data_IF_567012006083
#
_entry.id   IF_567012006083
#
_cell.length_a   1.000
_cell.length_b   1.000
_cell.length_c   1.000
_cell.angle_alpha   90.00
_cell.angle_beta   90.00
_cell.angle_gamma   90.00
#
_symmetry.space_group_name_H-M   'P 1'
#
loop_
_entity.id
_entity.type
_entity.pdbx_description
1 polymer ?
#
# COMPACT_ATOMS: atom_id res chain seq x y z
N UNK A 1 -39.36 -15.05 15.58
CA UNK A 1 -39.04 -16.03 14.58
C UNK A 1 -39.14 -15.84 13.09
N UNK A 2 -38.75 -14.63 12.68
CA UNK A 2 -38.26 -14.05 11.37
C UNK A 2 -36.95 -15.02 10.64
N UNK A 3 -37.78 -15.61 9.31
CA UNK A 3 -36.57 -16.11 8.51
C UNK A 3 -35.00 -15.96 7.88
N UNK A 4 -33.86 -16.27 7.98
CA UNK A 4 -33.49 -15.90 7.01
C UNK A 4 -33.23 -16.42 5.70
N UNK A 5 -33.69 -15.00 4.96
CA UNK A 5 -34.23 -15.02 3.68
C UNK A 5 -32.86 -15.56 2.53
N UNK A 6 -32.98 -16.58 2.17
CA UNK A 6 -31.78 -17.39 1.23
C UNK A 6 -32.01 -16.68 -0.47
N UNK A 7 -30.99 -15.65 -0.17
CA UNK A 7 -30.90 -14.78 -1.41
C UNK A 7 -30.27 -15.16 -2.11
N UNK A 8 -31.05 -15.74 -3.45
CA UNK A 8 -30.87 -16.45 -4.49
C UNK A 8 -29.11 -15.38 -5.25
N UNK A 9 -28.44 -15.78 -4.92
CA UNK A 9 -26.92 -15.10 -6.03
C UNK A 9 -27.03 -14.74 -7.24
N UNK A 10 -28.16 -13.97 -7.69
CA UNK A 10 -28.24 -13.64 -9.04
C UNK A 10 -26.92 -13.27 -9.75
N UNK A 11 -26.70 -14.40 -10.56
CA UNK A 11 -25.30 -14.39 -11.57
C UNK A 11 -25.29 -12.80 -12.34
N UNK A 12 -24.28 -12.17 -11.24
CA UNK A 12 -23.86 -10.66 -11.57
C UNK A 12 -23.03 -10.79 -13.18
N UNK A 13 -23.65 -10.42 -14.17
CA UNK A 13 -23.04 -10.34 -15.58
C UNK A 13 -21.63 -9.43 -15.88
N UNK A 14 -20.83 -9.86 -16.08
CA UNK A 14 -19.42 -9.38 -16.30
C UNK A 14 -19.09 -7.79 -16.29
N UNK A 15 -20.12 -7.82 -17.01
CA UNK A 15 -20.29 -5.67 -17.57
C UNK A 15 -20.76 -5.33 -16.03
N UNK A 16 -21.54 -5.94 -15.38
CA UNK A 16 -22.19 -5.45 -14.00
C UNK A 16 -20.91 -5.36 -13.43
N UNK A 17 -19.85 -5.95 -13.23
CA UNK A 17 -18.91 -6.06 -11.86
C UNK A 17 -18.04 -4.98 -12.42
N UNK A 18 -17.41 -4.83 -13.99
CA UNK A 18 -16.75 -3.34 -14.29
C UNK A 18 -17.14 -2.21 -14.25
N UNK A 19 -18.32 -1.43 -14.05
CA UNK A 19 -18.70 -0.52 -13.92
C UNK A 19 -17.88 0.29 -12.64
N UNK A 20 -17.83 -0.54 -11.25
CA UNK A 20 -17.26 0.26 -10.42
C UNK A 20 -15.55 0.11 -10.47
N UNK A 21 -15.18 -0.83 -11.02
CA UNK A 21 -13.77 -0.55 -11.59
C UNK A 21 -13.47 0.41 -12.62
N UNK A 22 -13.82 -0.19 -13.92
CA UNK A 22 -13.91 1.17 -14.78
C UNK A 22 -14.01 2.96 -13.91
N UNK A 23 -15.37 3.08 -13.27
CA UNK A 23 -15.50 4.19 -12.60
C UNK A 23 -14.08 5.01 -11.37
N UNK A 24 -13.93 3.52 -10.75
CA UNK A 24 -13.06 3.44 -9.30
C UNK A 24 -11.20 4.22 -10.63
N UNK A 25 -11.04 3.67 -11.79
CA UNK A 25 -10.07 3.52 -12.78
C UNK A 25 -10.05 5.40 -12.98
N UNK A 26 -11.47 5.73 -13.71
CA UNK A 26 -11.45 6.82 -14.53
C UNK A 26 -11.72 8.15 -13.52
N UNK A 27 -12.37 7.83 -12.19
CA UNK A 27 -12.60 8.97 -11.16
C UNK A 27 -10.82 9.26 -10.61
N UNK A 28 -10.10 8.32 -10.93
CA UNK A 28 -8.46 8.52 -10.05
C UNK A 28 -7.75 9.20 -10.88
N UNK A 29 -8.15 8.54 -12.39
CA UNK A 29 -6.89 9.18 -13.40
C UNK A 29 -7.85 10.71 -13.89
N UNK A 30 -8.98 11.25 -13.69
CA UNK A 30 -9.52 12.67 -14.19
C UNK A 30 -8.92 13.81 -12.95
N UNK A 31 -8.85 13.12 -11.64
CA UNK A 31 -8.27 13.85 -10.09
C UNK A 31 -6.81 13.76 -11.02
N UNK A 32 -6.24 13.26 -10.56
CA UNK A 32 -4.64 13.68 -10.73
C UNK A 32 -4.41 14.26 -12.22
N UNK A 33 -4.92 13.65 -12.91
CA UNK A 33 -4.50 14.81 -14.56
C UNK A 33 -4.92 15.89 -14.61
N UNK A 34 -6.31 16.18 -14.07
CA UNK A 34 -6.95 17.53 -13.89
C UNK A 34 -6.94 18.23 -12.74
N UNK A 35 -6.77 17.71 -12.14
CA UNK A 35 -7.65 18.31 -10.28
C UNK A 35 -5.81 18.69 -9.53
N UNK A 36 -4.99 17.91 -9.65
CA UNK A 36 -3.79 17.41 -8.84
C UNK A 36 -4.13 17.45 -7.57
N UNK A 37 -5.44 16.54 -7.53
CA UNK A 37 -5.82 16.44 -6.40
C UNK A 37 -5.98 15.04 -5.61
N UNK A 38 -5.83 14.81 -4.27
CA UNK A 38 -6.02 13.36 -3.51
C UNK A 38 -6.49 12.28 -3.93
N UNK A 39 -6.18 11.23 -3.76
CA UNK A 39 -7.08 10.09 -4.07
C UNK A 39 -8.19 9.83 -3.54
N UNK A 40 -8.43 10.70 -1.98
CA UNK A 40 -9.38 10.22 -0.93
C UNK A 40 -11.12 10.61 -1.80
N UNK A 41 -10.97 11.85 -2.87
CA UNK A 41 -12.39 12.18 -3.06
C UNK A 41 -12.90 10.97 -4.08
N UNK A 42 -12.20 10.60 -5.21
CA UNK A 42 -12.20 9.37 -6.19
C UNK A 42 -12.85 8.37 -5.51
N UNK A 43 -12.01 8.19 -4.40
CA UNK A 43 -12.46 6.76 -3.64
C UNK A 43 -13.30 6.38 -3.05
N UNK A 44 -14.31 7.79 -2.65
CA UNK A 44 -15.35 7.54 -1.80
C UNK A 44 -16.36 7.55 -3.13
N UNK A 45 -16.34 8.51 -3.89
CA UNK A 45 -17.23 8.44 -4.77
C UNK A 45 -17.42 6.79 -5.85
N UNK A 46 -16.08 6.37 -6.14
CA UNK A 46 -16.41 5.15 -6.65
C UNK A 46 -16.75 3.85 -5.76
N UNK A 47 -16.52 4.31 -4.68
CA UNK A 47 -17.51 3.50 -3.52
C UNK A 47 -19.25 3.13 -3.07
N UNK A 48 -19.36 4.89 -3.41
CA UNK A 48 -20.55 5.01 -3.84
C UNK A 48 -21.60 4.38 -5.18
N UNK A 49 -20.52 4.68 -5.86
CA UNK A 49 -20.60 3.58 -7.43
C UNK A 49 -21.01 2.23 -7.23
N UNK A 50 -20.36 2.02 -6.35
CA UNK A 50 -20.05 0.47 -6.12
C UNK A 50 -21.32 0.06 -5.38
N UNK A 51 -21.87 0.82 -4.59
CA UNK A 51 -23.15 0.65 -3.26
C UNK A 51 -24.06 0.30 -4.52
N UNK A 52 -24.23 1.71 -5.24
CA UNK A 52 -25.27 1.95 -5.84
C UNK A 52 -25.45 1.07 -7.36
N UNK A 53 -24.26 0.22 -8.14
CA UNK A 53 -24.42 -1.20 -8.79
C UNK A 53 -24.92 -2.15 -7.87
N UNK A 54 -24.01 -2.55 -6.16
CA UNK A 54 -24.96 -3.30 -5.44
C UNK A 54 -26.84 -3.64 -5.40
N UNK A 55 -26.98 -1.94 -5.10
CA UNK A 55 -28.28 -2.13 -5.18
C UNK A 55 -29.14 -2.52 -6.16
N UNK A 56 -28.99 -2.08 -7.38
CA UNK A 56 -29.44 -2.03 -9.00
C UNK A 56 -29.57 -3.29 -8.89
N UNK A 57 -28.36 -4.21 -8.50
CA UNK A 57 -28.27 -5.95 -8.87
C UNK A 57 -29.63 -6.63 -7.46
N UNK A 58 -30.05 -5.89 -6.57
CA UNK A 58 -30.88 -6.43 -5.67
C UNK A 58 -30.31 -6.81 -4.48
N UNK A 59 -28.82 -6.53 -3.80
CA UNK A 59 -28.49 -6.68 -3.02
C UNK A 59 -28.89 -5.82 -1.87
N UNK A 60 -29.46 -6.69 -0.79
CA UNK A 60 -29.90 -5.92 0.23
C UNK A 60 -29.04 -4.59 0.79
N UNK A 61 -29.65 -3.71 1.58
CA UNK A 61 -28.64 -2.60 2.19
C UNK A 61 -27.72 -3.21 3.21
N UNK A 62 -28.32 -3.85 4.15
CA UNK A 62 -27.43 -4.82 5.56
C UNK A 62 -26.12 -5.75 4.47
N UNK A 63 -26.51 -6.21 3.27
CA UNK A 63 -25.25 -6.65 2.81
C UNK A 63 -24.37 -6.03 2.47
N UNK A 64 -24.61 -4.59 1.93
CA UNK A 64 -23.18 -3.39 1.17
C UNK A 64 -22.94 -3.40 1.98
N UNK A 65 -23.48 -2.88 3.44
CA UNK A 65 -23.19 -2.26 4.93
C UNK A 65 -22.04 -3.09 5.28
N UNK A 66 -22.63 -4.43 4.94
CA UNK A 66 -21.28 -5.76 6.11
C UNK A 66 -20.60 -5.96 4.83
N UNK A 67 -20.42 -5.40 3.78
CA UNK A 67 -19.11 -5.52 2.68
C UNK A 67 -18.59 -4.22 3.18
N UNK A 68 -19.05 -3.24 3.55
CA UNK A 68 -18.00 -1.74 4.20
C UNK A 68 -17.11 -2.27 5.14
N UNK A 69 -17.76 -3.06 6.10
CA UNK A 69 -17.21 -3.35 7.77
C UNK A 69 -16.31 -4.12 7.46
N UNK A 70 -16.31 -5.39 6.63
CA UNK A 70 -15.49 -6.21 5.90
C UNK A 70 -14.28 -5.56 5.74
N UNK A 71 -14.45 -4.64 5.00
CA UNK A 71 -12.89 -3.91 3.95
C UNK A 71 -12.55 -3.09 5.19
N UNK A 72 -13.28 -2.39 5.84
CA UNK A 72 -12.56 -1.60 7.06
C UNK A 72 -11.76 -2.76 7.86
N UNK A 73 -12.14 -3.80 8.06
CA UNK A 73 -11.45 -4.71 8.87
C UNK A 73 -10.18 -5.05 8.76
N UNK A 74 -10.08 -5.51 7.24
CA UNK A 74 -9.47 -5.30 6.42
C UNK A 74 -8.20 -4.58 6.73
N UNK A 75 -8.64 -3.28 6.42
CA UNK A 75 -7.80 -2.23 6.87
C UNK A 75 -7.21 -1.95 7.89
N UNK A 76 -8.41 -2.01 9.50
CA UNK A 76 -7.60 -2.06 10.33
C UNK A 76 -6.39 -2.86 10.80
N UNK A 77 -6.38 -3.89 10.61
CA UNK A 77 -4.81 -4.66 10.64
C UNK A 77 -3.96 -4.45 10.05
N UNK A 78 -4.11 -3.95 8.85
CA UNK A 78 -2.89 -3.13 8.32
C UNK A 78 -2.07 -1.71 8.99
N UNK A 79 -3.57 -1.13 9.71
CA UNK A 79 -3.05 0.24 10.13
C UNK A 79 -2.19 -0.01 11.37
N UNK A 80 -2.50 -1.11 12.21
CA UNK A 80 -2.13 -0.92 13.77
C UNK A 80 -0.99 -2.27 13.54
N UNK A 81 -0.26 -2.32 12.39
CA UNK A 81 1.07 -3.10 12.15
C UNK A 81 1.49 -1.41 11.62
N UNK A 82 1.69 -1.04 10.90
CA UNK A 82 1.88 0.49 10.52
C UNK A 82 2.00 1.25 11.97
N UNK A 83 1.13 1.11 13.14
CA UNK A 83 1.36 1.87 13.94
C UNK A 83 2.62 1.54 14.98
N UNK A 84 2.65 -0.08 14.88
CA UNK A 84 3.62 -0.69 15.91
C UNK A 84 5.39 -0.75 15.43
N UNK A 85 4.66 -0.86 13.88
CA UNK A 85 6.18 -0.21 12.92
C UNK A 85 6.95 0.78 13.12
N UNK A 86 5.98 1.91 13.26
CA UNK A 86 6.09 3.63 13.58
C UNK A 86 6.67 3.94 14.95
N UNK A 87 6.32 3.24 16.05
CA UNK A 87 7.03 2.98 17.26
C UNK A 87 8.20 2.62 17.00
N UNK A 88 8.44 1.61 16.53
CA UNK A 88 9.73 0.73 16.65
C UNK A 88 11.19 1.51 15.90
N UNK A 89 10.67 1.84 14.78
CA UNK A 89 11.48 2.71 14.16
C UNK A 89 11.74 3.77 15.00
N UNK A 90 10.53 5.25 15.45
CA UNK A 90 11.06 5.85 16.58
C UNK A 90 11.95 5.74 17.04
N UNK A 91 12.26 4.33 18.06
CA UNK A 91 12.82 3.86 18.97
C UNK A 91 14.20 3.49 18.40
N UNK A 92 14.42 2.91 17.71
CA UNK A 92 15.62 2.94 16.26
C UNK A 92 16.29 3.79 16.03
N UNK A 93 15.68 4.95 15.82
CA UNK A 93 16.26 6.41 15.43
C UNK A 93 16.87 7.19 16.88
N UNK A 94 15.92 7.08 17.91
CA UNK A 94 16.22 7.10 19.23
C UNK A 94 17.80 6.74 19.95
N UNK A 95 17.66 5.26 19.77
CA UNK A 95 18.59 4.60 20.33
C UNK A 95 20.31 4.70 18.92
N UNK A 96 20.12 5.59 17.95
CA UNK A 96 20.90 5.41 17.21
C UNK A 96 21.26 4.18 16.15
N UNK A 97 20.22 3.36 16.20
CA UNK A 97 20.53 2.36 15.32
C UNK A 97 20.59 2.66 13.90
N UNK A 98 19.33 3.47 13.62
CA UNK A 98 19.13 4.19 12.21
C UNK A 98 20.40 4.92 11.63
N UNK A 99 20.55 5.99 12.45
CA UNK A 99 22.17 6.70 12.26
C UNK A 99 23.09 5.84 12.10
N UNK A 100 23.42 4.97 12.98
CA UNK A 100 24.85 3.87 12.76
C UNK A 100 24.25 3.29 11.22
N UNK A 101 22.99 2.53 10.91
CA UNK A 101 22.98 2.47 9.29
C UNK A 101 23.22 3.12 8.09
N UNK A 102 22.66 4.49 8.68
CA UNK A 102 23.23 5.29 7.80
C UNK A 102 24.94 5.64 7.13
N UNK A 103 25.35 5.46 8.64
CA UNK A 103 26.75 6.31 8.61
C UNK A 103 27.76 4.91 8.18
N UNK A 104 27.71 3.17 8.07
CA UNK A 104 27.91 2.65 7.57
C UNK A 104 27.41 1.84 5.61
N UNK A 105 26.59 2.51 5.96
CA UNK A 105 26.31 2.73 4.52
C UNK A 105 26.81 3.85 3.41
N UNK A 106 27.08 4.90 4.16
CA UNK A 106 27.97 5.83 3.31
C UNK A 106 29.51 5.60 2.95
N UNK A 107 29.62 4.71 3.92
CA UNK A 107 31.18 4.07 3.38
C UNK A 107 31.27 2.90 2.94
N UNK A 108 30.16 1.78 2.72
CA UNK A 108 30.08 1.14 2.08
C UNK A 108 29.38 1.45 0.39
N UNK A 109 28.46 1.66 0.33
CA UNK A 109 27.68 2.45 -0.84
C UNK A 109 28.43 3.16 -1.63
N UNK A 110 28.76 3.25 -2.45
CA UNK A 110 29.05 4.12 -3.61
C UNK A 110 27.88 4.54 -4.58
N UNK A 111 27.52 5.94 -4.81
CA UNK A 111 26.53 6.29 -5.89
C UNK A 111 26.58 5.64 -6.90
N UNK A 112 27.18 4.72 -7.64
CA UNK A 112 27.41 4.13 -8.62
C UNK A 112 26.62 2.97 -8.63
N UNK A 113 26.83 2.31 -7.65
CA UNK A 113 26.35 1.12 -7.36
C UNK A 113 24.92 1.03 -6.42
N UNK A 114 24.27 2.34 -6.01
CA UNK A 114 23.54 2.19 -4.29
C UNK A 114 22.05 2.13 -5.03
N UNK A 115 21.31 2.28 -6.57
CA UNK A 115 20.04 1.94 -6.81
C UNK A 115 19.77 0.41 -6.84
N UNK A 116 21.06 -0.37 -7.58
CA UNK A 116 21.39 -2.08 -7.47
C UNK A 116 21.22 -2.35 -6.33
N UNK A 117 21.90 -1.48 -5.65
CA UNK A 117 22.25 -2.52 -4.09
C UNK A 117 21.10 -2.34 -3.56
N UNK A 118 20.52 -0.80 -3.32
CA UNK A 118 19.05 -0.28 -2.42
C UNK A 118 18.15 -1.43 -2.58
N UNK A 119 17.97 -1.75 -4.16
CA UNK A 119 16.61 -2.39 -4.78
C UNK A 119 16.92 -4.21 -3.61
N UNK A 120 18.17 -4.34 -4.03
CA UNK A 120 18.76 -6.49 -3.85
C UNK A 120 18.64 -6.04 -2.49
N UNK A 121 19.25 -5.43 -1.73
CA UNK A 121 18.76 -5.13 -0.02
C UNK A 121 17.68 -4.89 0.28
N UNK A 122 16.66 -4.21 -0.50
CA UNK A 122 15.45 -4.70 0.18
C UNK A 122 14.39 -5.73 -0.31
N UNK A 123 15.32 -6.62 -1.62
CA UNK A 123 14.44 -7.77 -2.04
C UNK A 123 14.68 -9.05 -1.21
N UNK A 124 16.19 -9.20 -0.61
CA UNK A 124 16.23 -9.97 0.36
C UNK A 124 15.58 -9.96 1.21
N UNK A 125 15.80 -8.47 2.03
CA UNK A 125 15.04 -8.64 3.68
C UNK A 125 13.65 -8.41 3.52
N UNK A 126 12.42 -8.47 2.27
CA UNK A 126 11.10 -8.67 1.52
C UNK A 126 11.21 -10.21 1.88
N UNK A 127 11.96 -10.81 1.55
CA UNK A 127 11.90 -11.86 1.42
C UNK A 127 11.95 -12.64 2.67
N UNK A 128 13.36 -12.29 3.81
CA UNK A 128 13.26 -12.78 4.62
C UNK A 128 12.03 -12.35 5.71
N UNK A 129 11.73 -11.37 5.63
CA UNK A 129 10.30 -10.62 6.36
C UNK A 129 8.86 -10.86 6.12
N UNK A 130 8.71 -11.48 4.35
CA UNK A 130 7.44 -11.54 4.19
C UNK A 130 6.45 -10.65 3.65
N UNK A 131 7.00 -9.54 4.17
CA UNK A 131 6.40 -7.83 3.93
C UNK A 131 6.97 -6.80 3.47
N UNK A 132 6.54 -6.25 2.04
CA UNK A 132 6.98 -5.33 1.55
C UNK A 132 7.11 -4.10 2.37
N UNK A 133 5.58 -4.11 3.16
CA UNK A 133 5.67 -2.54 4.08
C UNK A 133 6.38 -2.65 5.20
N UNK A 134 6.59 -3.75 5.70
CA UNK A 134 7.64 -3.62 7.10
C UNK A 134 9.03 -3.17 6.12
N UNK A 135 9.79 -3.72 4.79
CA UNK A 135 10.78 -3.58 4.51
C UNK A 135 11.30 -2.27 4.25
N UNK A 136 10.09 -1.40 3.12
CA UNK A 136 9.86 0.28 2.67
C UNK A 136 10.25 0.11 4.18
N UNK A 137 10.07 0.43 5.70
CA UNK A 137 9.48 1.17 6.67
C UNK A 137 10.78 0.76 7.53
N UNK A 138 11.65 -0.07 7.15
CA UNK A 138 12.64 -0.23 8.54
C UNK A 138 14.08 -0.09 7.67
N UNK A 139 14.21 -0.60 6.88
CA UNK A 139 15.54 -0.56 5.42
C UNK A 139 15.74 0.31 4.70
N UNK A 140 14.24 0.44 4.28
CA UNK A 140 14.15 1.54 3.48
C UNK A 140 14.30 2.94 3.85
N UNK A 141 13.68 3.25 5.43
CA UNK A 141 13.95 4.63 5.76
C UNK A 141 15.59 4.79 5.91
N UNK A 142 16.51 3.98 6.04
CA UNK A 142 17.53 3.98 6.48
C UNK A 142 18.52 4.45 5.04
N UNK A 143 17.85 3.20 4.15
CA UNK A 143 18.42 3.58 2.69
C UNK A 143 18.22 4.93 2.34
N UNK A 144 17.48 5.38 2.27
CA UNK A 144 16.65 6.96 2.10
C UNK A 144 17.69 8.15 2.74
N UNK A 145 18.31 7.58 4.10
CA UNK A 145 19.05 8.52 4.86
C UNK A 145 20.13 8.32 3.85
N UNK A 146 20.78 7.23 3.70
CA UNK A 146 21.98 7.30 3.09
C UNK A 146 21.95 7.96 1.67
N UNK A 147 20.44 7.66 1.06
CA UNK A 147 20.61 7.97 -0.57
C UNK A 147 20.46 9.25 -0.53
N UNK A 148 20.26 10.58 0.29
CA UNK A 148 20.28 11.78 1.08
C UNK A 148 21.65 12.06 1.07
N UNK A 149 22.73 11.50 1.38
CA UNK A 149 23.58 11.73 2.03
C UNK A 149 24.98 11.35 1.10
N UNK A 150 24.97 10.57 0.04
CA UNK A 150 24.81 9.81 -1.00
C UNK A 150 24.59 11.27 -2.65
N UNK A 151 23.22 12.31 -2.49
CA UNK A 151 23.16 13.28 -3.07
C UNK A 151 22.72 12.43 -4.35
N UNK A 152 21.85 11.39 -4.01
CA UNK A 152 21.16 10.22 -5.39
C UNK A 152 19.55 11.21 -4.97
N UNK A 153 18.78 10.94 -6.31
CA UNK A 153 17.56 11.91 -6.30
C UNK A 153 16.54 10.99 -5.28
N UNK A 154 15.91 11.80 -4.19
CA UNK A 154 15.18 10.62 -4.04
C UNK A 154 14.23 10.20 -4.51
N UNK A 155 13.30 10.25 -5.99
CA UNK A 155 12.42 10.06 -6.13
C UNK A 155 13.03 8.81 -7.11
N UNK A 156 14.35 8.30 -7.26
CA UNK A 156 14.68 7.30 -7.71
C UNK A 156 15.57 6.38 -6.71
N UNK A 157 15.64 7.00 -5.58
CA UNK A 157 16.01 6.37 -4.23
C UNK A 157 14.93 5.71 -3.85
N UNK A 158 13.88 6.09 -3.62
CA UNK A 158 12.27 5.25 -3.69
C UNK A 158 12.01 4.49 -4.31
N UNK A 159 12.24 4.35 -5.44
CA UNK A 159 11.64 3.57 -6.76
C UNK A 159 12.80 2.48 -6.73
N UNK A 160 14.00 2.26 -6.14
CA UNK A 160 14.42 1.39 -5.87
C UNK A 160 13.80 0.64 -4.90
N UNK A 161 14.01 1.27 -3.79
CA UNK A 161 13.80 0.39 -2.34
C UNK A 161 12.32 -0.15 -2.58
N UNK A 162 11.01 0.47 -3.23
CA UNK A 162 9.61 0.32 -3.67
C UNK A 162 10.37 -1.20 -4.05
N UNK A 163 11.16 -0.84 -5.59
CA UNK A 163 10.77 -2.17 -6.39
C UNK A 163 11.15 -3.95 -5.25
N UNK A 164 12.76 -3.17 -5.02
CA UNK A 164 12.75 -4.29 -4.32
C UNK A 164 12.45 -4.90 -3.08
N UNK A 165 11.55 -4.08 -2.38
CA UNK A 165 10.35 -4.43 -1.27
C UNK A 165 9.48 -5.51 -1.91
N UNK A 166 8.66 -4.89 -3.49
CA UNK A 166 7.59 -5.35 -4.10
C UNK A 166 8.27 -6.75 -4.08
N UNK A 167 9.14 -6.88 -4.73
CA UNK A 167 9.70 -7.68 -5.61
C UNK A 167 9.92 -9.19 -4.25
N UNK A 168 10.52 -8.47 -3.68
CA UNK A 168 10.73 -9.85 -2.08
C UNK A 168 9.29 -10.50 -2.00
N UNK A 169 8.28 -9.55 -1.83
CA UNK A 169 6.90 -9.90 -1.12
C UNK A 169 6.28 -10.72 -1.82
N UNK A 170 6.61 -10.50 -3.61
CA UNK A 170 5.80 -11.47 -4.22
C UNK A 170 6.58 -12.71 -4.77
N UNK A 171 7.65 -13.04 -4.18
CA UNK A 171 8.28 -14.54 -4.10
C UNK A 171 8.70 -14.90 -2.62
N UNK A 172 7.69 -14.20 -1.59
CA UNK A 172 7.33 -15.02 -0.45
C UNK A 172 6.25 -15.64 -0.32
#
# INVERSE_FOLDING_TARGET
MSSPDKSEFKTVHLWQALIPVVALIGLIAINLLKFEGEAHIPLILASCVAALVGLSLGYSWKSIEKGILEGILIGMKAILILCVIGVMIGTWIAAGVVPFMIYYGLQILSPGIFLVAACLICAVVSLATGSSWTTASTVGIALMGVATGLNIPAPMAAGAVISGAYFGDKMS
#
